data_IF_587580897117
#
_entry.id   IF_587580897117
#
_cell.length_a   1.000
_cell.length_b   1.000
_cell.length_c   1.000
_cell.angle_alpha   90.00
_cell.angle_beta   90.00
_cell.angle_gamma   90.00
#
_symmetry.space_group_name_H-M   'P 1'
#
loop_
_entity.id
_entity.type
_entity.pdbx_description
1 polymer ?
#
# COMPACT_ATOMS: atom_id res chain seq x y z
N UNK A 1 17.41 -17.60 -9.79
CA UNK A 1 16.36 -17.39 -9.88
C UNK A 1 15.37 -17.92 -8.66
N UNK A 2 15.01 -16.81 -7.61
CA UNK A 2 14.21 -16.57 -6.65
C UNK A 2 12.96 -17.09 -6.73
N UNK A 3 12.66 -17.77 -6.74
CA UNK A 3 11.05 -18.63 -6.34
C UNK A 3 10.11 -17.69 -5.05
N UNK A 4 9.89 -16.68 -5.57
CA UNK A 4 9.12 -15.57 -4.50
C UNK A 4 7.90 -16.21 -4.45
N UNK A 5 7.98 -17.06 -3.55
CA UNK A 5 6.66 -18.03 -2.56
C UNK A 5 5.37 -17.62 -3.24
N UNK A 6 4.36 -18.10 -3.52
CA UNK A 6 3.30 -18.28 -3.35
C UNK A 6 3.22 -19.31 -4.57
N UNK A 7 2.87 -20.46 -4.95
CA UNK A 7 2.97 -21.43 -5.31
C UNK A 7 1.58 -21.90 -5.49
N UNK A 8 0.64 -20.74 -5.53
CA UNK A 8 -0.42 -21.24 -5.71
C UNK A 8 -1.13 -21.02 -7.89
N UNK A 9 -1.84 -22.09 -8.15
CA UNK A 9 -1.64 -21.85 -9.39
C UNK A 9 -2.14 -21.03 -9.76
N UNK A 10 -1.60 -20.15 -11.36
CA UNK A 10 -1.93 -18.73 -11.90
C UNK A 10 -3.38 -18.88 -11.97
N UNK A 11 -3.98 -19.64 -12.39
CA UNK A 11 -5.56 -20.43 -12.30
C UNK A 11 -6.16 -19.94 -11.11
N UNK A 12 -5.89 -19.99 -9.65
CA UNK A 12 -6.61 -19.29 -8.24
C UNK A 12 -6.44 -17.57 -8.74
N UNK A 13 -5.20 -17.14 -8.98
CA UNK A 13 -5.46 -15.60 -8.84
C UNK A 13 -6.22 -14.99 -9.62
N UNK A 14 -6.16 -15.61 -11.13
CA UNK A 14 -6.60 -15.12 -12.43
C UNK A 14 -8.47 -15.58 -11.69
N UNK A 15 -9.25 -16.48 -11.23
CA UNK A 15 -10.35 -16.77 -11.18
C UNK A 15 -10.71 -15.53 -9.94
N UNK A 16 -9.59 -15.38 -8.78
CA UNK A 16 -10.28 -14.35 -7.77
C UNK A 16 -9.88 -12.87 -8.45
N UNK A 17 -8.98 -12.53 -9.60
CA UNK A 17 -9.31 -11.40 -10.39
C UNK A 17 -10.57 -11.15 -11.26
N UNK A 18 -11.04 -12.05 -11.62
CA UNK A 18 -12.45 -12.20 -12.20
C UNK A 18 -13.67 -11.64 -11.05
N UNK A 19 -13.56 -12.06 -9.83
CA UNK A 19 -13.95 -11.54 -8.88
C UNK A 19 -13.70 -10.09 -7.93
N UNK A 20 -13.12 -9.62 -9.02
CA UNK A 20 -12.56 -8.29 -8.49
C UNK A 20 -11.43 -8.37 -7.13
N UNK A 21 -10.63 -9.22 -6.80
CA UNK A 21 -9.93 -9.65 -5.37
C UNK A 21 -8.60 -9.21 -5.86
N UNK A 22 -7.86 -8.69 -5.40
CA UNK A 22 -6.40 -8.38 -5.91
C UNK A 22 -5.43 -8.61 -4.09
N UNK A 23 -4.06 -9.19 -4.51
CA UNK A 23 -3.56 -9.92 -3.28
C UNK A 23 -2.02 -8.77 -3.32
N UNK A 24 -1.96 -8.20 -1.85
CA UNK A 24 -0.60 -7.44 -1.70
C UNK A 24 -0.09 -8.45 -0.91
N UNK A 25 0.81 -9.96 -0.57
CA UNK A 25 0.94 -10.43 -0.14
C UNK A 25 2.42 -10.91 0.62
N UNK A 26 2.93 -10.09 0.31
CA UNK A 26 4.49 -9.86 -0.05
C UNK A 26 5.20 -8.30 0.39
N UNK A 27 6.76 -8.06 0.27
CA UNK A 27 7.14 -6.99 0.35
C UNK A 27 6.95 -6.26 -0.77
N UNK A 28 6.43 -4.56 -0.56
CA UNK A 28 6.24 -3.91 -1.52
C UNK A 28 7.69 -3.75 -2.18
N UNK A 29 7.53 -3.91 -3.64
CA UNK A 29 9.08 -3.21 -4.88
C UNK A 29 7.66 -2.91 -5.79
N UNK A 30 8.60 -2.94 -6.87
CA UNK A 30 8.16 -2.39 -8.20
C UNK A 30 7.70 -2.79 -9.13
N UNK A 31 8.15 -4.44 -8.96
CA UNK A 31 7.41 -5.55 -9.61
C UNK A 31 5.49 -5.74 -8.93
N UNK A 32 5.86 -5.44 -8.01
CA UNK A 32 4.39 -6.10 -7.13
C UNK A 32 3.89 -4.87 -6.96
N UNK A 33 4.05 -3.44 -7.19
CA UNK A 33 3.92 -2.03 -7.51
C UNK A 33 2.57 -2.54 -9.18
N UNK A 34 3.62 -2.38 -9.80
CA UNK A 34 3.19 -2.45 -11.38
C UNK A 34 2.48 -3.47 -11.63
N UNK A 35 2.25 -4.83 -10.71
CA UNK A 35 1.49 -5.81 -11.38
C UNK A 35 -0.21 -5.30 -10.51
N UNK A 36 0.01 -4.87 -9.34
CA UNK A 36 -1.33 -4.48 -8.91
C UNK A 36 -1.71 -3.13 -9.20
N UNK A 37 -0.95 -2.34 -9.71
CA UNK A 37 -1.18 -0.94 -10.75
C UNK A 37 -2.67 -1.65 -11.94
N UNK A 38 -1.22 -2.40 -12.84
CA UNK A 38 -2.01 -2.97 -13.91
C UNK A 38 -3.41 -3.41 -13.91
N UNK A 39 -3.95 -4.52 -12.64
CA UNK A 39 -5.12 -4.75 -12.44
C UNK A 39 -5.97 -4.00 -11.59
N UNK A 40 -5.85 -3.03 -10.99
CA UNK A 40 -6.25 -2.07 -10.67
C UNK A 40 -7.04 -1.39 -11.93
N UNK A 41 -6.35 -1.21 -13.02
CA UNK A 41 -6.53 -0.26 -14.26
C UNK A 41 -7.60 -1.80 -15.14
N UNK A 42 -7.26 -2.54 -15.45
CA UNK A 42 -8.17 -3.75 -15.88
C UNK A 42 -8.81 -3.70 -15.52
N UNK A 43 -9.56 -3.52 -14.01
CA UNK A 43 -10.63 -4.29 -13.29
C UNK A 43 -11.38 -2.85 -13.26
N UNK A 44 -11.05 -1.68 -13.21
CA UNK A 44 -11.95 -0.46 -13.72
C UNK A 44 -12.26 0.01 -15.12
N UNK A 45 -11.90 -0.57 -15.80
CA UNK A 45 -11.88 -0.36 -17.24
C UNK A 45 -13.04 -1.18 -17.86
N UNK A 46 -13.22 -2.45 -16.89
CA UNK A 46 -14.00 -3.35 -17.00
C UNK A 46 -15.41 -3.25 -16.13
N UNK A 47 -15.28 -2.67 -15.27
CA UNK A 47 -16.53 -2.35 -14.23
C UNK A 47 -15.89 -0.87 -13.82
N UNK A 48 -16.53 -0.03 -14.16
CA UNK A 48 -16.01 1.59 -12.94
C UNK A 48 -16.96 1.95 -11.70
N UNK A 49 -17.99 0.83 -11.30
CA UNK A 49 -18.65 1.06 -10.53
C UNK A 49 -18.91 0.12 -8.92
N UNK A 50 -18.34 -0.92 -9.45
CA UNK A 50 -18.13 -2.04 -8.67
C UNK A 50 -16.46 -1.99 -7.77
N UNK A 51 -16.63 -2.35 -6.77
CA UNK A 51 -15.44 -2.47 -5.83
C UNK A 51 -14.81 -3.27 -6.10
N UNK A 52 -13.20 -2.97 -5.89
CA UNK A 52 -12.43 -3.19 -5.64
C UNK A 52 -11.88 -4.12 -4.17
N UNK A 53 -11.72 -5.65 -3.89
CA UNK A 53 -11.02 -5.86 -3.02
C UNK A 53 -9.95 -6.21 -2.64
N UNK A 54 -8.82 -5.16 -1.87
CA UNK A 54 -7.41 -5.78 -1.97
C UNK A 54 -7.30 -6.15 -0.86
N UNK A 55 -6.42 -7.14 -0.63
CA UNK A 55 -6.42 -7.69 0.64
C UNK A 55 -5.26 -8.02 0.88
N UNK A 56 -4.43 -7.71 2.18
CA UNK A 56 -3.03 -7.09 2.75
C UNK A 56 -2.86 -8.07 3.49
N UNK A 57 -1.63 -8.73 3.44
CA UNK A 57 -0.61 -9.60 4.03
C UNK A 57 1.13 -8.72 3.84
N UNK A 58 1.13 -8.23 4.82
CA UNK A 58 2.82 -7.31 3.74
C UNK A 58 3.02 -6.13 4.86
N UNK A 59 4.50 -6.98 5.33
CA UNK A 59 5.50 -6.11 6.13
C UNK A 59 5.75 -4.87 5.79
N UNK A 60 5.16 -4.17 4.70
CA UNK A 60 5.78 -2.89 3.59
C UNK A 60 7.18 -2.66 2.96
N UNK A 61 7.33 -1.92 2.41
CA UNK A 61 8.79 -2.01 1.70
C UNK A 61 9.12 -0.96 0.90
N UNK A 62 9.51 -0.53 -0.05
CA UNK A 62 9.72 0.39 -1.00
C UNK A 62 8.44 1.60 -0.79
N UNK A 63 8.74 2.97 -0.53
CA UNK A 63 8.15 4.23 -0.62
C UNK A 63 7.35 4.41 -1.60
N UNK A 64 8.21 4.59 -2.36
CA UNK A 64 7.74 5.08 -4.16
C UNK A 64 7.10 4.11 -4.86
N UNK A 65 7.22 2.66 -4.59
CA UNK A 65 6.44 1.32 -4.85
C UNK A 65 4.50 1.80 -4.60
N UNK A 66 5.23 1.73 -3.15
CA UNK A 66 3.76 1.97 -2.66
C UNK A 66 3.06 3.26 -2.81
N UNK A 67 3.21 3.87 -3.03
CA UNK A 67 2.79 5.40 -3.60
C UNK A 67 2.58 4.88 -5.22
N UNK A 68 2.86 4.53 -6.01
CA UNK A 68 2.18 4.09 -7.21
C UNK A 68 1.26 3.59 -6.88
N UNK A 69 0.99 2.38 -6.12
CA UNK A 69 -0.35 1.58 -5.63
C UNK A 69 -1.05 2.57 -5.14
N UNK A 70 -0.88 3.70 -4.24
CA UNK A 70 -1.69 4.42 -3.70
C UNK A 70 -2.15 5.61 -4.55
N UNK A 71 -1.86 6.11 -5.49
CA UNK A 71 -1.89 7.13 -6.06
C UNK A 71 -2.89 6.11 -7.65
N UNK A 72 -2.91 4.94 -8.00
CA UNK A 72 -3.69 3.90 -8.55
C UNK A 72 -5.08 3.88 -8.14
N UNK A 73 -5.18 3.77 -6.44
CA UNK A 73 -6.02 3.32 -5.92
C UNK A 73 -7.16 4.67 -6.06
N UNK A 74 -6.51 6.04 -5.36
CA UNK A 74 -7.00 6.83 -5.70
C UNK A 74 -7.23 7.82 -7.11
N UNK A 75 -6.50 6.97 -8.34
CA UNK A 75 -7.11 7.47 -9.35
C UNK A 75 -8.29 6.61 -10.15
N UNK A 76 -8.77 5.54 -9.68
CA UNK A 76 -9.59 4.61 -10.79
C UNK A 76 -10.98 5.13 -10.22
N UNK A 77 -12.25 4.89 -10.78
CA UNK A 77 -13.43 5.22 -10.60
C UNK A 77 -14.05 4.80 -9.36
N UNK A 78 -13.74 3.31 -9.55
CA UNK A 78 -13.99 2.56 -8.49
C UNK A 78 -13.34 2.89 -7.08
N UNK A 79 -14.07 2.05 -6.18
CA UNK A 79 -13.92 2.06 -4.66
C UNK A 79 -13.03 0.76 -4.26
N UNK A 80 -11.59 0.97 -3.61
CA UNK A 80 -11.06 0.04 -3.59
C UNK A 80 -11.40 -0.20 -1.40
N UNK A 81 -11.78 -1.08 -1.47
CA UNK A 81 -11.69 -2.34 -0.32
C UNK A 81 -10.71 -2.78 0.37
N UNK A 82 -10.10 -2.17 1.34
CA UNK A 82 -8.75 -3.48 2.00
C UNK A 82 -9.31 -4.05 2.86
N UNK A 83 -8.08 -5.43 2.96
CA UNK A 83 -8.57 -6.00 4.43
C UNK A 83 -7.75 -6.19 5.10
N UNK A 84 -7.08 -5.95 5.77
CA UNK A 84 -6.07 -6.75 6.51
C UNK A 84 -5.75 -7.87 6.99
N UNK A 85 -5.13 -9.09 6.51
CA UNK A 85 -4.75 -10.01 7.44
C UNK A 85 -3.37 -10.66 7.55
N UNK A 86 -3.17 -11.15 8.60
CA UNK A 86 -1.61 -11.46 9.08
C UNK A 86 -1.36 -10.24 9.99
N UNK A 87 -0.45 -9.56 8.84
CA UNK A 87 0.39 -8.36 9.31
C UNK A 87 -0.10 -7.28 7.83
N UNK A 88 -0.46 -5.95 8.23
CA UNK A 88 -0.37 -4.96 7.62
C UNK A 88 0.52 -4.00 7.99
N UNK A 89 2.00 -3.86 7.95
CA UNK A 89 3.07 -3.06 8.24
C UNK A 89 3.94 -2.08 7.78
N UNK A 90 4.20 -1.14 8.34
CA UNK A 90 4.85 0.14 7.30
C UNK A 90 4.12 0.96 6.07
N UNK A 91 4.71 0.57 5.15
CA UNK A 91 3.86 0.83 3.77
C UNK A 91 2.43 -0.21 3.66
N UNK A 92 2.33 -0.94 3.87
CA UNK A 92 1.12 -2.12 3.66
C UNK A 92 -0.04 -1.54 5.04
N UNK A 93 0.60 -0.87 6.20
CA UNK A 93 -0.26 -0.32 6.87
C UNK A 93 -0.93 0.60 6.20
N UNK A 94 0.01 1.55 5.43
CA UNK A 94 -0.23 3.24 4.87
C UNK A 94 -1.34 2.98 3.35
N UNK A 95 -1.46 1.40 2.96
CA UNK A 95 -2.03 1.39 2.29
C UNK A 95 -3.49 0.80 2.27
N UNK A 96 -3.38 -0.11 3.81
CA UNK A 96 -4.67 -0.22 4.45
C UNK A 96 -5.58 0.75 4.69
N UNK A 97 -4.78 1.54 5.79
CA UNK A 97 -5.37 3.20 5.61
C UNK A 97 -5.90 4.05 3.71
N UNK A 98 -5.85 3.67 3.38
CA UNK A 98 -5.85 4.42 2.39
C UNK A 98 -7.60 3.54 1.61
N UNK A 99 -7.31 2.69 1.51
CA UNK A 99 -8.79 2.37 1.56
C UNK A 99 -9.97 3.20 1.37
N UNK A 100 -10.91 2.90 0.87
CA UNK A 100 -12.51 3.66 0.65
C UNK A 100 -13.00 3.80 2.01
N UNK A 101 -13.60 4.98 2.39
CA UNK A 101 -13.99 5.11 3.68
C UNK A 101 -15.19 4.07 3.96
N UNK A 102 -15.24 3.53 5.33
CA UNK A 102 -16.16 2.49 5.29
C UNK A 102 -15.82 0.81 4.92
N UNK A 103 -15.09 0.89 4.35
CA UNK A 103 -14.19 0.10 3.16
C UNK A 103 -13.46 -0.69 3.95
N UNK A 104 -12.67 -0.64 4.98
CA UNK A 104 -11.36 -1.26 5.33
C UNK A 104 -11.75 -2.17 6.52
N UNK A 105 -10.79 -2.88 6.64
CA UNK A 105 -11.24 -3.79 7.73
C UNK A 105 -10.18 -4.72 7.85
N UNK A 106 -10.32 -5.49 8.93
CA UNK A 106 -8.84 -6.41 9.39
C UNK A 106 -9.54 -7.91 9.66
N UNK A 107 -8.92 -8.91 9.84
CA UNK A 107 -9.69 -10.09 10.47
C UNK A 107 -9.16 -10.16 11.71
N UNK A 108 -9.89 -10.72 12.52
CA UNK A 108 -9.44 -11.02 13.98
C UNK A 108 -8.29 -11.42 14.87
N UNK A 109 -7.09 -11.85 14.00
CA UNK A 109 -5.67 -11.69 14.42
C UNK A 109 -4.50 -11.05 13.68
N UNK A 110 -5.14 -10.01 12.90
CA UNK A 110 -4.47 -9.52 11.87
C UNK A 110 -3.47 -8.62 13.09
N UNK A 111 -2.04 -8.13 12.78
CA UNK A 111 -0.76 -6.93 13.35
C UNK A 111 -1.28 -6.15 12.25
N UNK A 112 -1.44 -4.70 13.17
CA UNK A 112 -1.52 -3.92 11.99
C UNK A 112 -0.22 -2.81 13.01
N UNK A 113 0.97 -1.96 11.87
CA UNK A 113 1.88 -1.36 12.38
C UNK A 113 2.23 -0.29 11.96
N UNK A 114 1.62 0.70 12.49
CA UNK A 114 2.14 2.43 11.97
C UNK A 114 3.68 2.43 12.44
N UNK A 115 4.73 2.88 11.49
CA UNK A 115 6.29 3.16 12.27
C UNK A 115 6.59 4.33 11.38
N UNK A 116 7.14 5.09 11.33
CA UNK A 116 7.67 6.44 10.48
C UNK A 116 8.71 5.62 9.10
N UNK A 117 8.76 6.58 8.50
CA UNK A 117 9.61 5.60 7.28
C UNK A 117 10.95 5.54 7.54
N UNK A 118 11.56 4.62 7.47
CA UNK A 118 13.28 4.60 7.30
C UNK A 118 14.10 5.02 5.86
N UNK A 119 15.07 5.16 6.09
CA UNK A 119 15.78 5.34 4.91
C UNK A 119 17.20 5.36 5.49
N UNK A 120 18.41 4.89 4.50
CA UNK A 120 19.69 4.76 4.49
C UNK A 120 20.13 6.38 3.59
N UNK A 121 21.17 7.24 4.02
CA UNK A 121 21.54 7.93 2.85
C UNK A 121 23.28 7.73 3.51
N UNK A 122 23.34 8.03 1.74
CA UNK A 122 25.21 7.93 1.04
C UNK A 122 25.21 8.61 0.39
N UNK A 123 26.69 8.75 0.11
CA UNK A 123 27.80 9.49 -1.02
C UNK A 123 28.43 10.83 -0.54
N UNK A 124 28.30 11.63 -1.33
CA UNK A 124 29.00 12.80 -0.76
C UNK A 124 28.00 14.25 -0.21
N UNK A 125 28.39 14.90 0.51
CA UNK A 125 27.82 15.77 1.90
C UNK A 125 26.76 16.26 1.22
N UNK A 126 26.71 16.95 -0.01
CA UNK A 126 25.69 17.22 -0.95
C UNK A 126 24.49 16.38 -1.00
N UNK A 127 25.04 15.20 -1.42
CA UNK A 127 23.74 14.51 -1.42
C UNK A 127 23.01 13.75 -0.39
N UNK A 128 24.19 13.21 0.37
CA UNK A 128 23.10 13.23 1.69
C UNK A 128 22.21 14.51 2.27
N UNK A 129 22.78 15.71 2.35
CA UNK A 129 21.55 16.72 2.34
C UNK A 129 20.60 16.59 1.65
N UNK A 130 20.47 16.79 -0.13
CA UNK A 130 19.71 16.32 -0.82
C UNK A 130 18.27 15.05 -0.49
N UNK A 131 19.78 14.20 -0.04
CA UNK A 131 18.28 12.84 0.55
C UNK A 131 17.58 13.24 1.97
N UNK A 132 18.23 13.41 2.50
CA UNK A 132 17.45 14.13 4.15
C UNK A 132 16.40 15.28 3.36
N UNK A 133 16.37 16.21 2.84
CA UNK A 133 15.58 16.52 2.27
C UNK A 133 14.19 16.29 1.98
N UNK A 134 14.39 15.08 1.00
CA UNK A 134 13.42 14.51 0.54
C UNK A 134 12.98 13.60 1.40
N UNK A 135 13.71 12.75 1.75
CA UNK A 135 12.74 11.69 2.66
C UNK A 135 12.38 13.18 4.22
N UNK A 136 12.30 13.73 4.72
CA UNK A 136 11.42 14.87 5.45
C UNK A 136 10.28 15.10 4.64
N UNK A 137 10.43 16.02 3.44
CA UNK A 137 9.13 15.64 2.82
C UNK A 137 8.04 14.23 2.31
N UNK A 138 9.11 13.34 2.77
CA UNK A 138 7.87 12.23 2.47
C UNK A 138 7.46 11.65 3.52
N UNK A 139 8.33 12.04 4.76
CA UNK A 139 7.34 11.47 5.93
C UNK A 139 6.24 12.25 6.68
N UNK A 140 6.71 13.58 5.83
CA UNK A 140 5.21 14.70 6.10
C UNK A 140 4.42 14.38 5.27
N UNK A 141 4.38 13.93 4.00
CA UNK A 141 3.34 13.80 3.42
C UNK A 141 2.97 12.22 3.33
N UNK A 142 3.30 11.80 4.01
CA UNK A 142 2.49 10.10 4.79
C UNK A 142 2.02 10.67 5.72
N UNK A 143 2.45 11.57 6.51
CA UNK A 143 1.50 11.77 8.45
C UNK A 143 0.72 12.32 7.33
N UNK A 144 0.63 13.28 6.55
CA UNK A 144 -0.50 13.95 6.04
C UNK A 144 -1.79 12.98 5.35
N UNK A 145 -1.15 12.25 4.74
CA UNK A 145 -1.87 11.01 4.08
C UNK A 145 -3.11 10.59 4.93
N UNK A 146 -2.18 9.11 5.82
CA UNK A 146 -2.63 8.85 6.86
C UNK A 146 -3.61 9.76 7.92
N UNK A 147 -3.43 10.80 7.95
CA UNK A 147 -4.30 11.86 8.78
C UNK A 147 -5.59 11.75 8.01
N UNK A 148 -5.58 12.65 7.17
CA UNK A 148 -6.63 12.22 5.62
C UNK A 148 -7.56 11.72 5.69
N UNK A 149 -7.26 10.27 5.85
CA UNK A 149 -7.95 8.90 5.80
C UNK A 149 -8.35 8.24 7.27
N UNK A 150 -7.16 8.81 8.07
CA UNK A 150 -7.70 8.32 9.47
C UNK A 150 -8.60 9.30 10.23
N UNK A 151 -8.85 10.57 10.05
CA UNK A 151 -9.70 11.68 10.96
C UNK A 151 -8.44 11.98 11.85
N UNK A 152 -7.86 11.54 11.73
CA UNK A 152 -6.41 12.07 13.02
C UNK A 152 -5.88 13.36 12.50
N UNK A 153 -5.19 13.87 13.50
CA UNK A 153 -4.46 15.40 13.32
C UNK A 153 -2.93 14.75 12.77
N UNK A 154 -2.76 15.13 11.92
CA UNK A 154 -0.91 15.14 11.39
C UNK A 154 -0.14 14.66 12.45
N UNK A 155 -0.23 15.53 13.84
CA UNK A 155 0.46 15.67 15.13
C UNK A 155 -0.17 14.09 15.99
N UNK A 156 -0.90 14.06 15.96
CA UNK A 156 -1.28 12.36 16.79
C UNK A 156 -0.67 11.51 15.80
N UNK A 157 -0.55 11.44 14.26
CA UNK A 157 -0.10 10.29 13.50
C UNK A 157 1.46 10.52 13.43
N UNK A 158 2.10 11.40 13.62
CA UNK A 158 3.51 12.03 14.02
C UNK A 158 3.92 11.11 15.50
N UNK A 159 3.21 11.13 16.24
CA UNK A 159 3.33 10.67 17.63
C UNK A 159 3.08 9.47 18.01
N UNK A 160 2.10 8.54 16.80
CA UNK A 160 1.83 7.36 17.41
C UNK A 160 3.00 6.55 16.10
N UNK A 161 3.65 7.24 15.56
CA UNK A 161 4.60 6.49 14.69
C UNK A 161 6.09 6.37 15.15
#
# INVERSE_FOLDING_TARGET
>A
MADTGLNLPDSVFEKLLKERIIFLGSEVNDDVANRLCAQMLLLAAEDPHTDISMYINSPGGSVTAGMAIYDTMQFISCDVATYAMGMAASMGQFLLTAGAAGKRYALPHTRVLMHQPSAGVGGTATDITIQAENFAKVKKEMAELIAQHSGQSVEQIEKDS
#
